data_IF_742511424320
#
_entry.id   IF_742511424320
#
_cell.length_a   1.000
_cell.length_b   1.000
_cell.length_c   1.000
_cell.angle_alpha   90.00
_cell.angle_beta   90.00
_cell.angle_gamma   90.00
#
_symmetry.space_group_name_H-M   'P 1'
#
loop_
_entity.id
_entity.type
_entity.pdbx_description
1 polymer ?
#
# COMPACT_ATOMS: atom_id res chain seq x y z
N UNK A 1 -17.28 -31.38 7.13
CA UNK A 1 -15.53 -31.68 7.49
C UNK A 1 -15.56 -31.11 8.38
N UNK A 2 -14.34 -31.93 9.14
CA UNK A 2 -13.42 -31.71 10.01
C UNK A 2 -12.11 -31.08 9.67
N UNK A 3 -12.42 -29.74 9.66
CA UNK A 3 -11.43 -28.57 9.05
C UNK A 3 -10.26 -29.16 10.64
N UNK A 4 -9.06 -28.97 10.74
CA UNK A 4 -8.45 -29.12 9.15
C UNK A 4 -7.67 -30.20 8.30
N UNK A 5 -8.37 -31.68 8.73
CA UNK A 5 -7.77 -32.72 8.50
C UNK A 5 -8.05 -33.27 7.03
N UNK A 6 -8.40 -32.06 6.16
CA UNK A 6 -8.75 -32.58 5.17
C UNK A 6 -9.02 -31.44 3.75
N UNK A 7 -8.18 -30.13 4.12
CA UNK A 7 -8.28 -29.26 3.21
C UNK A 7 -6.98 -29.11 2.44
N UNK A 8 -5.83 -29.74 2.99
CA UNK A 8 -4.69 -30.07 2.41
C UNK A 8 -4.60 -31.52 2.39
N UNK A 9 -3.96 -32.27 1.45
CA UNK A 9 -3.96 -33.54 1.01
C UNK A 9 -3.05 -34.15 0.56
N UNK A 10 -2.10 -35.22 1.21
CA UNK A 10 -0.67 -35.62 0.74
C UNK A 10 -0.84 -36.43 -0.30
N UNK A 11 -0.93 -36.72 -1.94
CA UNK A 11 -1.46 -38.07 -1.95
C UNK A 11 -0.64 -39.06 -2.63
N UNK A 12 0.83 -38.17 -2.67
CA UNK A 12 1.96 -38.63 -2.79
C UNK A 12 3.36 -38.14 -2.25
N UNK A 13 4.28 -38.43 -2.67
CA UNK A 13 5.82 -37.48 -1.80
C UNK A 13 5.45 -36.45 -2.72
N UNK A 14 5.53 -36.11 -4.18
CA UNK A 14 5.25 -34.92 -5.10
C UNK A 14 4.21 -34.43 -5.18
N UNK A 15 3.21 -34.72 -4.61
CA UNK A 15 1.16 -34.10 -4.92
C UNK A 15 0.93 -33.66 -3.70
N UNK A 16 0.72 -32.50 -3.73
CA UNK A 16 -0.65 -31.65 -2.68
C UNK A 16 -2.14 -31.44 -3.60
N UNK A 17 -2.99 -32.17 -3.08
CA UNK A 17 -4.36 -31.70 -3.17
C UNK A 17 -4.90 -30.07 -2.22
N UNK A 18 -5.13 -29.58 -2.67
CA UNK A 18 -6.29 -28.40 -1.94
C UNK A 18 -7.51 -28.35 -1.88
N UNK A 19 -8.21 -28.44 -1.33
CA UNK A 19 -10.01 -28.58 -1.29
C UNK A 19 -10.45 -27.54 -0.93
N UNK A 20 -10.80 -26.46 -1.75
CA UNK A 20 -11.03 -25.32 -1.11
C UNK A 20 -12.68 -25.44 -1.10
N UNK A 21 -13.51 -25.16 0.21
CA UNK A 21 -14.86 -24.99 0.32
C UNK A 21 -15.95 -24.12 -0.82
N UNK A 22 -15.21 -23.43 -1.35
CA UNK A 22 -15.78 -22.85 -3.00
C UNK A 22 -14.69 -22.30 -3.74
N UNK A 23 -15.14 -22.12 -5.04
CA UNK A 23 -14.01 -21.85 -6.03
C UNK A 23 -13.44 -20.69 -5.84
N UNK A 24 -12.36 -20.04 -5.85
CA UNK A 24 -11.97 -19.03 -6.06
C UNK A 24 -10.73 -18.58 -6.95
N UNK A 25 -11.21 -17.60 -7.27
CA UNK A 25 -10.68 -16.94 -8.68
C UNK A 25 -9.00 -16.96 -8.55
N UNK A 26 -8.48 -15.91 -7.38
CA UNK A 26 -6.81 -15.64 -6.80
C UNK A 26 -6.62 -16.49 -6.01
N UNK A 27 -7.07 -18.10 -6.01
CA UNK A 27 -6.61 -18.66 -5.24
C UNK A 27 -4.84 -19.06 -5.59
N UNK A 28 -4.33 -19.18 -6.59
CA UNK A 28 -2.88 -19.40 -6.71
C UNK A 28 -1.99 -18.12 -6.36
N UNK A 29 -2.78 -16.96 -6.51
CA UNK A 29 -2.09 -16.01 -6.06
C UNK A 29 -1.80 -15.91 -4.20
N UNK A 30 -3.00 -16.22 -3.80
CA UNK A 30 -2.68 -16.74 -2.15
C UNK A 30 -1.39 -17.94 -2.24
N UNK A 31 -1.28 -18.68 -2.65
CA UNK A 31 -0.21 -19.54 -2.38
C UNK A 31 0.75 -19.03 -3.30
N UNK A 32 0.97 -17.99 -3.65
CA UNK A 32 2.49 -17.54 -4.17
C UNK A 32 3.12 -16.13 -3.15
N UNK A 33 2.50 -16.10 -1.98
CA UNK A 33 2.49 -15.55 -1.26
C UNK A 33 3.25 -15.84 0.40
N UNK A 34 4.45 -15.15 0.82
CA UNK A 34 5.49 -15.83 1.75
C UNK A 34 4.45 -16.67 3.11
N UNK A 35 3.58 -16.79 3.14
CA UNK A 35 3.39 -17.64 4.16
C UNK A 35 2.89 -18.85 4.27
N UNK A 36 2.63 -19.32 2.56
CA UNK A 36 2.21 -20.50 1.80
C UNK A 36 3.39 -21.10 1.39
N UNK A 37 5.07 -20.51 1.91
CA UNK A 37 6.21 -21.16 1.25
C UNK A 37 6.60 -22.00 2.12
N UNK A 38 6.99 -23.27 0.96
CA UNK A 38 7.10 -24.34 1.82
C UNK A 38 8.64 -24.36 2.80
N UNK A 39 8.56 -24.93 3.66
CA UNK A 39 9.73 -24.76 5.10
C UNK A 39 10.15 -26.78 5.14
N UNK A 40 11.16 -26.78 5.28
CA UNK A 40 11.76 -28.03 5.50
C UNK A 40 11.50 -28.34 7.19
N UNK A 41 10.10 -29.22 7.20
CA UNK A 41 9.84 -30.13 8.68
C UNK A 41 10.43 -30.46 9.89
N UNK A 42 11.38 -31.26 9.13
CA UNK A 42 12.75 -31.39 10.02
C UNK A 42 13.35 -30.33 11.34
N UNK A 43 13.74 -29.52 10.17
CA UNK A 43 13.98 -28.17 10.99
C UNK A 43 13.41 -27.84 11.72
N UNK A 44 11.92 -26.99 11.37
CA UNK A 44 10.44 -26.78 12.59
C UNK A 44 10.39 -27.71 14.01
N UNK A 45 10.47 -28.72 13.30
CA UNK A 45 10.49 -30.00 14.65
C UNK A 45 11.35 -29.90 15.40
N UNK A 46 12.96 -29.61 14.94
CA UNK A 46 13.68 -29.69 15.57
C UNK A 46 14.19 -28.33 16.95
N UNK A 47 13.12 -26.76 16.35
CA UNK A 47 13.64 -26.00 16.91
C UNK A 47 11.99 -25.41 17.26
N UNK A 48 11.03 -26.61 17.56
CA UNK A 48 9.72 -26.39 18.59
C UNK A 48 8.67 -26.87 17.63
N UNK A 49 8.65 -27.19 16.64
CA UNK A 49 7.50 -27.65 15.73
C UNK A 49 6.66 -26.60 15.52
N UNK A 50 5.30 -26.93 15.11
CA UNK A 50 4.23 -26.09 14.81
C UNK A 50 2.98 -26.64 16.15
N UNK A 51 2.89 -26.13 16.81
CA UNK A 51 2.19 -25.91 18.05
C UNK A 51 0.69 -24.93 18.05
N UNK A 52 -0.44 -25.74 18.23
CA UNK A 52 -1.68 -24.87 17.77
C UNK A 52 -1.58 -23.39 18.75
N UNK A 53 -2.02 -22.50 17.94
CA UNK A 53 -1.88 -20.92 18.48
C UNK A 53 -0.67 -20.69 19.65
N UNK A 54 0.41 -21.14 19.11
CA UNK A 54 2.05 -20.69 19.52
C UNK A 54 2.54 -20.16 18.60
N UNK A 55 2.96 -19.56 18.67
CA UNK A 55 4.22 -18.87 17.43
C UNK A 55 5.15 -19.64 18.27
N UNK A 56 6.27 -20.03 16.60
CA UNK A 56 7.35 -20.29 17.28
C UNK A 56 8.66 -19.47 16.93
N UNK A 57 8.97 -18.76 18.02
CA UNK A 57 9.73 -17.85 18.22
C UNK A 57 11.44 -17.97 17.60
N UNK A 58 11.63 -19.43 17.60
CA UNK A 58 13.00 -19.45 16.91
C UNK A 58 12.91 -19.06 15.04
N UNK A 59 11.85 -18.94 14.56
CA UNK A 59 11.35 -19.32 13.54
C UNK A 59 11.00 -18.02 12.76
N UNK A 60 10.83 -17.33 13.90
CA UNK A 60 11.12 -15.57 13.29
C UNK A 60 12.66 -14.36 12.84
N UNK A 61 13.19 -15.64 13.17
CA UNK A 61 15.01 -15.37 12.83
C UNK A 61 15.59 -16.27 12.20
N UNK A 62 15.30 -17.28 12.06
CA UNK A 62 15.73 -18.32 11.21
C UNK A 62 14.86 -19.52 10.10
N UNK A 63 15.64 -19.38 9.03
CA UNK A 63 14.75 -19.91 7.89
C UNK A 63 15.72 -21.16 7.35
N UNK A 64 14.77 -22.00 7.14
CA UNK A 64 15.14 -23.36 6.10
C UNK A 64 14.71 -23.20 4.79
N UNK A 65 14.96 -22.73 3.65
CA UNK A 65 14.41 -22.61 2.64
C UNK A 65 15.35 -23.33 1.15
N UNK A 66 14.88 -23.28 0.34
CA UNK A 66 15.54 -23.83 -0.90
C UNK A 66 15.74 -22.80 -1.68
N UNK A 67 15.46 -21.72 -1.56
CA UNK A 67 15.75 -20.24 -2.26
C UNK A 67 16.94 -19.89 -2.60
N UNK A 68 17.39 -18.81 -3.51
CA UNK A 68 18.35 -18.51 -4.26
C UNK A 68 19.43 -17.64 -3.11
N UNK A 69 19.10 -17.76 -2.21
CA UNK A 69 19.55 -17.25 -0.69
C UNK A 69 19.35 -17.34 0.39
N UNK A 70 20.40 -17.81 1.62
CA UNK A 70 19.65 -18.01 3.03
C UNK A 70 20.40 -17.10 3.62
N UNK A 71 19.53 -16.74 4.86
CA UNK A 71 19.58 -15.90 6.17
C UNK A 71 21.05 -16.25 6.95
N UNK A 72 21.81 -15.75 6.79
CA UNK A 72 23.11 -16.30 7.67
C UNK A 72 22.84 -15.06 9.09
N UNK A 73 22.89 -14.23 9.08
CA UNK A 73 22.66 -13.73 10.67
C UNK A 73 21.68 -12.33 10.24
N UNK A 74 20.86 -12.09 11.41
CA UNK A 74 19.91 -11.47 10.95
C UNK A 74 19.94 -10.75 13.11
N UNK A 75 20.16 -9.16 12.78
CA UNK A 75 20.00 -8.84 14.47
C UNK A 75 18.83 -7.77 14.03
N UNK A 76 17.28 -8.12 14.96
CA UNK A 76 16.50 -7.38 14.87
C UNK A 76 16.47 -5.79 14.89
N UNK A 77 15.68 -4.97 13.98
CA UNK A 77 15.80 -3.89 14.07
C UNK A 77 17.46 -2.84 13.55
N UNK A 78 18.48 -4.56 13.22
CA UNK A 78 19.68 -3.71 12.92
C UNK A 78 20.03 -3.72 11.31
N UNK A 79 20.24 -5.38 11.19
CA UNK A 79 20.32 -5.45 10.16
C UNK A 79 19.83 -7.48 9.52
N UNK A 80 20.19 -7.52 8.50
CA UNK A 80 19.53 -9.01 7.98
C UNK A 80 21.24 -8.98 7.32
N UNK A 81 21.46 -10.25 7.14
CA UNK A 81 22.34 -10.82 6.24
C UNK A 81 22.19 -11.95 5.44
N UNK A 82 22.28 -11.69 3.99
CA UNK A 82 21.70 -12.84 2.97
C UNK A 82 23.23 -13.31 2.21
N UNK A 83 23.23 -14.51 2.55
CA UNK A 83 24.49 -15.08 1.33
C UNK A 83 24.09 -16.33 0.06
N UNK A 84 24.27 -15.83 -0.89
CA UNK A 84 23.61 -16.86 -1.79
C UNK A 84 23.83 -18.29 -1.51
N UNK A 85 22.99 -18.87 -2.38
CA UNK A 85 22.60 -20.47 -1.98
C UNK A 85 23.95 -20.73 -2.75
N UNK A 86 24.38 -22.23 -2.19
CA UNK A 86 25.38 -22.49 -3.10
C UNK A 86 24.79 -23.73 -3.60
N UNK A 87 23.61 -24.38 -2.92
CA UNK A 87 22.98 -25.70 -3.30
C UNK A 87 21.57 -25.11 -4.15
N UNK A 88 21.24 -23.91 -4.75
CA UNK A 88 20.37 -23.34 -5.26
C UNK A 88 19.97 -23.88 -6.22
N UNK A 89 18.35 -25.23 -6.02
CA UNK A 89 18.43 -25.99 -7.33
C UNK A 89 18.36 -25.61 -8.45
N UNK A 90 17.38 -24.40 -8.81
CA UNK A 90 17.82 -23.85 -10.30
C UNK A 90 18.94 -23.69 -11.13
N UNK A 91 19.95 -23.28 -10.34
CA UNK A 91 21.38 -23.21 -10.95
C UNK A 91 21.71 -24.75 -11.34
N UNK A 92 20.64 -25.86 -11.47
CA UNK A 92 20.94 -27.33 -12.16
C UNK A 92 20.20 -27.27 -13.21
N UNK A 93 19.23 -26.41 -13.27
CA UNK A 93 18.29 -26.24 -14.51
C UNK A 93 18.37 -26.83 -16.23
N UNK A 94 17.64 -27.73 -16.79
CA UNK A 94 18.76 -27.44 -17.75
C UNK A 94 18.01 -26.08 -18.59
N UNK A 95 18.39 -25.44 -20.14
CA UNK A 95 17.92 -24.05 -20.19
C UNK A 95 16.44 -24.45 -20.92
N UNK A 96 16.06 -25.45 -21.10
CA UNK A 96 14.25 -25.52 -21.27
C UNK A 96 13.41 -25.06 -20.36
N UNK A 97 13.95 -25.04 -19.19
CA UNK A 97 13.23 -25.19 -18.19
C UNK A 97 13.73 -24.04 -17.67
N UNK A 98 14.60 -23.32 -18.00
CA UNK A 98 15.22 -21.75 -17.09
C UNK A 98 14.53 -20.34 -17.04
N UNK A 99 13.73 -19.69 -16.18
CA UNK A 99 13.23 -18.39 -16.80
C UNK A 99 14.57 -17.45 -15.76
N UNK A 100 13.89 -16.10 -16.45
CA UNK A 100 14.49 -15.10 -15.83
C UNK A 100 14.74 -14.55 -14.17
N UNK A 101 13.32 -15.24 -13.74
CA UNK A 101 13.50 -15.46 -12.17
C UNK A 101 13.68 -16.34 -11.71
N UNK A 102 14.40 -17.89 -11.91
CA UNK A 102 15.01 -18.88 -11.67
C UNK A 102 16.43 -18.61 -11.81
N UNK A 103 16.98 -17.45 -12.12
CA UNK A 103 18.65 -16.95 -12.24
C UNK A 103 19.12 -17.03 -11.27
N UNK A 104 20.28 -18.32 -11.07
CA UNK A 104 21.37 -18.02 -9.52
C UNK A 104 21.82 -16.36 -9.55
N UNK A 105 21.99 -16.09 -8.16
CA UNK A 105 22.51 -14.94 -7.84
C UNK A 105 23.72 -14.74 -8.24
N UNK A 106 23.93 -13.64 -8.94
CA UNK A 106 25.40 -12.83 -9.17
C UNK A 106 26.26 -12.13 -8.05
N UNK A 107 25.40 -11.70 -6.92
CA UNK A 107 26.14 -10.95 -6.20
C UNK A 107 25.76 -12.20 -5.05
N UNK A 108 26.92 -12.37 -4.63
CA UNK A 108 27.11 -13.29 -3.33
C UNK A 108 26.73 -12.79 -1.68
N UNK A 109 26.67 -11.91 -1.39
CA UNK A 109 26.00 -11.41 -0.34
C UNK A 109 25.47 -9.80 -0.29
N UNK A 110 24.26 -9.90 0.28
CA UNK A 110 23.46 -8.99 0.31
C UNK A 110 23.55 -8.43 2.14
N UNK A 111 23.55 -7.20 2.27
CA UNK A 111 23.06 -6.99 3.76
C UNK A 111 22.51 -5.57 3.81
N UNK A 112 21.19 -6.02 4.47
CA UNK A 112 20.33 -5.08 4.87
C UNK A 112 20.25 -4.42 6.10
N UNK A 113 20.93 -3.09 5.94
CA UNK A 113 21.06 -2.08 7.00
C UNK A 113 19.55 -1.18 7.48
N UNK A 114 19.07 -1.40 8.61
CA UNK A 114 18.03 -0.72 9.08
C UNK A 114 18.35 0.83 9.46
N UNK A 115 17.33 1.36 8.80
CA UNK A 115 17.31 2.98 9.87
C UNK A 115 16.18 4.05 9.17
N UNK A 116 15.92 4.72 10.46
CA UNK A 116 14.87 5.61 9.87
C UNK A 116 15.22 7.18 9.64
N UNK A 117 16.11 7.49 9.58
CA UNK A 117 17.29 8.88 9.15
C UNK A 117 17.00 8.75 7.86
N UNK A 118 16.82 9.76 7.23
CA UNK A 118 16.95 10.15 5.76
C UNK A 118 18.07 10.26 5.53
N UNK A 119 18.49 11.49 6.68
CA UNK A 119 20.35 12.14 6.07
C UNK A 119 21.32 11.12 6.03
N UNK A 120 21.03 10.26 7.40
CA UNK A 120 21.59 8.74 7.28
C UNK A 120 21.60 7.66 6.09
N UNK A 121 20.62 7.56 5.52
CA UNK A 121 20.56 6.86 3.77
C UNK A 121 20.93 7.94 2.77
N UNK A 122 20.89 8.77 3.02
CA UNK A 122 21.84 9.70 1.67
C UNK A 122 23.12 9.62 2.03
N UNK A 123 23.66 9.96 3.47
CA UNK A 123 24.95 10.09 3.97
C UNK A 123 26.15 8.66 3.07
N UNK A 124 25.14 7.26 3.79
CA UNK A 124 25.46 6.01 2.95
C UNK A 124 25.66 6.34 1.49
N UNK A 125 24.16 6.32 0.59
CA UNK A 125 24.61 6.79 -0.24
C UNK A 125 25.51 7.48 -1.18
N UNK A 126 25.63 8.40 -0.76
CA UNK A 126 26.71 9.22 -1.51
C UNK A 126 27.98 8.81 -0.97
N UNK A 127 28.22 8.24 -0.06
CA UNK A 127 29.62 7.60 0.66
C UNK A 127 30.13 6.24 -0.33
N UNK A 128 28.94 5.76 -0.67
CA UNK A 128 28.63 4.45 -1.14
C UNK A 128 28.96 3.16 -0.58
N UNK A 129 28.97 3.43 0.85
CA UNK A 129 28.69 2.72 2.19
C UNK A 129 27.71 1.46 1.45
N UNK A 130 26.39 2.41 1.15
CA UNK A 130 25.25 1.73 0.71
C UNK A 130 25.36 1.96 -0.98
N UNK A 131 24.58 0.38 -1.90
CA UNK A 131 24.79 0.57 -2.83
C UNK A 131 23.36 0.70 -3.57
N UNK A 132 22.35 0.94 -2.46
CA UNK A 132 20.91 0.33 -3.09
C UNK A 132 20.10 0.79 -2.10
N UNK A 133 19.17 2.19 -2.41
CA UNK A 133 18.37 2.14 -1.17
C UNK A 133 17.26 1.34 -0.76
N UNK A 134 16.92 1.22 0.28
CA UNK A 134 15.99 -0.05 1.10
C UNK A 134 14.77 -0.65 0.42
N UNK A 135 14.28 -1.84 0.50
CA UNK A 135 13.43 -2.19 -0.03
C UNK A 135 11.72 -2.07 0.62
N UNK A 136 11.72 -1.25 0.77
CA UNK A 136 10.36 -0.89 1.61
C UNK A 136 9.22 -0.49 0.78
N UNK A 137 8.13 -1.45 1.20
CA UNK A 137 6.85 -0.84 0.09
C UNK A 137 6.69 0.53 -0.13
N UNK A 138 6.48 1.21 1.43
CA UNK A 138 6.62 2.89 1.38
C UNK A 138 7.95 2.91 0.77
N UNK A 139 8.74 4.00 -0.07
CA UNK A 139 9.86 4.30 -0.42
C UNK A 139 10.62 5.10 1.04
N UNK A 140 11.67 4.64 1.66
CA UNK A 140 12.51 4.92 2.62
C UNK A 140 12.76 6.79 2.89
N UNK A 141 13.17 6.98 1.73
CA UNK A 141 13.32 8.66 1.57
C UNK A 141 12.27 9.18 0.61
N UNK A 142 11.57 10.05 1.34
CA UNK A 142 11.00 11.35 0.55
C UNK A 142 11.34 12.04 -1.28
N UNK A 143 10.37 11.78 -1.83
CA UNK A 143 10.61 12.46 -2.59
C UNK A 143 11.40 13.66 -3.24
N UNK A 144 11.15 14.63 -2.43
CA UNK A 144 11.92 16.19 -2.26
C UNK A 144 13.36 15.32 -2.35
N UNK A 145 14.27 14.30 -1.91
CA UNK A 145 15.77 14.50 -2.14
C UNK A 145 16.30 13.76 -3.16
N UNK A 146 15.22 13.41 -3.73
CA UNK A 146 15.70 12.78 -5.28
C UNK A 146 16.82 13.54 -6.16
N UNK A 147 16.15 14.63 -6.37
CA UNK A 147 16.75 15.95 -7.56
C UNK A 147 18.43 16.18 -6.58
N UNK A 148 18.62 16.06 -5.08
CA UNK A 148 20.18 16.34 -4.91
C UNK A 148 20.51 15.21 -5.28
N UNK A 149 20.18 13.90 -5.19
CA UNK A 149 20.65 12.80 -5.45
C UNK A 149 20.92 12.48 -6.99
N UNK A 150 20.33 12.54 -7.43
CA UNK A 150 20.05 13.03 -9.11
C UNK A 150 21.83 13.39 -9.75
N UNK A 151 22.00 14.62 -8.61
CA UNK A 151 23.34 15.61 -8.78
C UNK A 151 24.48 14.56 -9.56
N UNK A 152 24.13 13.48 -8.27
CA UNK A 152 26.00 12.47 -8.13
C UNK A 152 25.91 11.61 -8.97
N UNK A 153 27.21 11.87 -9.85
CA UNK A 153 27.46 10.74 -10.99
C UNK A 153 27.60 9.36 -10.91
N UNK A 154 27.80 9.41 -9.56
CA UNK A 154 27.86 7.41 -9.24
C UNK A 154 26.47 7.79 -8.75
N UNK A 155 25.70 7.90 -8.77
CA UNK A 155 23.74 7.94 -8.38
C UNK A 155 23.18 7.53 -9.56
N UNK A 156 22.25 6.65 -9.15
CA UNK A 156 21.03 6.75 -10.50
C UNK A 156 19.72 6.40 -9.30
N UNK A 157 18.97 7.90 -9.53
CA UNK A 157 17.32 8.00 -9.19
C UNK A 157 16.57 7.13 -10.21
N UNK A 158 15.74 6.21 -10.19
CA UNK A 158 14.87 5.36 -10.87
C UNK A 158 13.43 6.03 -10.24
N UNK A 159 12.88 6.16 -11.11
CA UNK A 159 10.80 6.15 -10.21
C UNK A 159 10.35 5.30 -12.01
N UNK A 160 9.46 4.37 -11.25
CA UNK A 160 9.24 3.34 -12.45
C UNK A 160 8.26 4.01 -12.95
N UNK A 161 8.07 3.63 -14.36
CA UNK A 161 7.10 4.29 -15.81
C UNK A 161 5.24 4.10 -15.09
N UNK A 162 4.63 5.26 -15.61
CA UNK A 162 2.96 4.55 -15.03
C UNK A 162 2.60 3.71 -15.32
N UNK A 163 2.93 2.29 -15.89
CA UNK A 163 2.27 1.50 -16.24
C UNK A 163 2.79 0.20 -15.78
N UNK A 164 3.61 0.81 -14.78
CA UNK A 164 3.95 -0.31 -13.37
C UNK A 164 3.18 -0.46 -12.44
N UNK A 165 3.06 -1.32 -12.25
CA UNK A 165 1.50 -1.90 -10.80
C UNK A 165 2.31 -1.22 -9.70
N UNK A 166 1.44 -0.17 -9.62
CA UNK A 166 1.96 0.34 -8.15
C UNK A 166 0.36 0.34 -7.10
N UNK A 167 0.87 -1.01 -6.37
CA UNK A 167 -0.16 -1.00 -5.22
C UNK A 167 -0.07 -0.32 -3.34
N UNK A 168 0.75 0.89 -3.73
CA UNK A 168 0.62 1.49 -2.73
C UNK A 168 -0.19 2.88 -3.05
N UNK A 169 -0.58 3.26 -2.38
CA UNK A 169 -1.76 4.73 -2.72
C UNK A 169 -1.71 5.31 -1.54
N UNK A 170 -2.08 6.78 -1.30
CA UNK A 170 -2.81 7.37 -0.73
C UNK A 170 -3.88 7.86 -0.24
N UNK A 171 -4.88 8.21 0.38
CA UNK A 171 -6.15 8.86 0.73
C UNK A 171 -6.54 9.40 1.98
N UNK A 172 -7.29 10.36 2.00
CA UNK A 172 -8.08 10.80 3.52
C UNK A 172 -9.37 9.75 3.53
N UNK A 173 -8.95 8.97 4.04
CA UNK A 173 -10.90 8.26 4.65
C UNK A 173 -11.26 9.59 5.54
N UNK A 174 -12.65 9.31 5.30
CA UNK A 174 -13.81 10.37 5.72
C UNK A 174 -14.68 9.26 6.78
N UNK A 175 -14.67 9.41 8.03
CA UNK A 175 -15.51 8.32 8.94
C UNK A 175 -16.96 9.17 8.54
N UNK A 176 -17.33 8.00 7.41
CA UNK A 176 -19.06 7.94 7.38
C UNK A 176 -20.08 8.05 8.06
N UNK A 177 -19.83 7.82 9.33
CA UNK A 177 -20.81 8.07 10.76
C UNK A 177 -21.39 8.91 10.97
N UNK A 178 -20.28 9.56 11.28
CA UNK A 178 -19.75 11.10 12.27
C UNK A 178 -20.58 11.77 11.13
N UNK A 179 -20.94 13.10 12.21
CA UNK A 179 -21.48 14.65 11.35
C UNK A 179 -20.08 15.35 11.20
N UNK A 180 -19.84 16.44 10.26
CA UNK A 180 -20.82 16.27 9.02
C UNK A 180 -20.96 14.72 7.86
N UNK A 181 -19.75 14.58 8.24
CA UNK A 181 -19.43 13.37 7.14
C UNK A 181 -19.86 12.56 6.80
N UNK A 182 -21.55 12.10 7.69
CA UNK A 182 -22.10 10.78 7.45
C UNK A 182 -23.29 11.66 6.49
N UNK A 183 -23.27 12.83 6.08
CA UNK A 183 -23.91 13.66 4.70
C UNK A 183 -23.33 13.14 3.35
N UNK A 184 -23.33 12.16 2.50
CA UNK A 184 -22.84 12.36 1.68
C UNK A 184 -22.06 13.32 0.80
N UNK A 185 -23.19 14.50 0.18
CA UNK A 185 -23.29 15.43 -0.46
C UNK A 185 -22.01 16.63 0.08
N UNK A 186 -21.99 16.09 1.86
CA UNK A 186 -20.63 17.19 2.20
C UNK A 186 -19.11 16.62 1.64
N UNK A 187 -18.89 14.81 1.76
CA UNK A 187 -17.75 14.78 1.22
C UNK A 187 -17.40 14.72 -0.22
N UNK A 188 -18.41 14.48 -0.75
CA UNK A 188 -18.66 14.96 -2.12
C UNK A 188 -18.11 16.66 -2.18
N UNK A 189 -18.68 17.46 -1.49
CA UNK A 189 -18.06 18.55 -1.76
C UNK A 189 -16.66 18.85 -1.45
N UNK A 190 -16.57 17.85 -0.21
CA UNK A 190 -14.44 17.80 0.24
C UNK A 190 -13.55 17.60 -1.25
N UNK A 191 -14.09 16.41 -1.63
CA UNK A 191 -13.02 15.98 -2.73
C UNK A 191 -13.57 16.57 -3.98
N UNK A 192 -14.13 17.96 -4.24
CA UNK A 192 -13.74 18.58 -5.55
C UNK A 192 -13.24 19.96 -5.13
N UNK A 193 -13.25 20.14 -3.12
CA UNK A 193 -12.20 21.18 -2.71
C UNK A 193 -10.68 20.62 -2.54
N UNK A 194 -9.93 20.11 -3.16
CA UNK A 194 -8.93 19.45 -3.25
C UNK A 194 -7.90 19.43 -4.69
N UNK A 195 -7.09 20.05 -4.78
CA UNK A 195 -6.58 20.27 -5.56
C UNK A 195 -5.25 19.05 -6.02
N UNK A 196 -5.46 18.00 -6.68
CA UNK A 196 -4.76 16.67 -6.55
C UNK A 196 -3.22 16.87 -7.51
N UNK A 197 -3.44 17.45 -8.27
CA UNK A 197 -2.40 18.26 -9.32
C UNK A 197 -1.34 19.04 -8.42
N UNK A 198 -1.93 19.81 -7.42
CA UNK A 198 -0.63 20.58 -6.92
C UNK A 198 0.04 19.55 -5.44
N UNK A 199 -1.02 18.58 -5.27
CA UNK A 199 -0.15 17.44 -4.03
C UNK A 199 0.36 16.76 -4.57
N UNK A 200 0.23 16.49 -6.11
CA UNK A 200 1.35 15.83 -6.75
C UNK A 200 2.26 16.39 -7.24
N UNK A 201 2.38 17.72 -7.51
CA UNK A 201 3.61 18.32 -7.57
C UNK A 201 4.70 18.43 -6.65
N UNK A 202 3.93 19.11 -5.37
CA UNK A 202 4.38 19.10 -3.89
C UNK A 202 4.86 18.46 -3.33
N UNK A 203 4.38 17.07 -2.98
CA UNK A 203 4.41 16.00 -2.49
C UNK A 203 5.31 15.12 -3.02
N UNK A 204 4.20 14.38 -4.38
CA UNK A 204 5.00 13.10 -4.97
C UNK A 204 6.14 13.64 -5.92
N UNK A 205 6.25 14.42 -6.33
CA UNK A 205 7.50 15.38 -7.53
C UNK A 205 7.55 14.32 -8.47
N UNK A 206 6.98 13.70 -9.21
CA UNK A 206 6.86 12.88 -9.75
C UNK A 206 6.81 11.65 -9.57
N UNK A 207 6.60 11.25 -8.33
CA UNK A 207 6.98 9.81 -8.39
C UNK A 207 5.84 9.43 -7.65
N UNK A 208 4.12 9.87 -7.90
CA UNK A 208 3.06 9.38 -8.27
C UNK A 208 2.18 9.36 -9.48
N UNK A 209 1.05 8.98 -9.32
CA UNK A 209 -0.09 9.50 -10.29
C UNK A 209 -1.71 9.38 -9.94
N UNK A 210 -2.35 9.78 -10.41
CA UNK A 210 -3.48 9.84 -9.88
C UNK A 210 -4.18 8.54 -10.09
N UNK A 211 -5.33 8.59 -9.35
CA UNK A 211 -6.22 7.26 -8.96
C UNK A 211 -7.36 6.91 -8.84
N UNK A 212 -8.34 6.16 -9.06
CA UNK A 212 -9.56 6.00 -8.51
C UNK A 212 -9.74 4.83 -7.86
N UNK A 213 -10.07 5.29 -6.31
CA UNK A 213 -10.11 3.70 -5.82
C UNK A 213 -11.54 3.06 -6.02
N UNK A 214 -11.91 1.88 -5.54
CA UNK A 214 -11.09 1.31 -4.11
C UNK A 214 -10.03 0.31 -4.58
N UNK A 215 -9.95 0.07 -5.27
CA UNK A 215 -9.17 -1.56 -5.67
C UNK A 215 -7.54 0.07 -6.37
N UNK A 216 -6.48 -0.99 -6.06
CA UNK A 216 -5.09 -0.59 -6.50
C UNK A 216 -5.19 -0.59 -8.01
N UNK A 217 -3.80 0.63 -8.52
CA UNK A 217 -3.24 0.50 -9.54
C UNK A 217 -2.61 -1.03 -10.18
N UNK A 218 -2.89 -1.19 -11.13
CA UNK A 218 -2.10 -2.38 -11.47
C UNK A 218 -2.33 -3.90 -11.06
N UNK A 219 -3.50 -3.99 -10.28
CA UNK A 219 -4.35 -4.71 -9.75
C UNK A 219 -5.23 -5.16 -11.03
N UNK A 220 -5.77 -6.64 -10.60
CA UNK A 220 -7.02 -6.98 -11.32
C UNK A 220 -8.08 -6.46 -11.55
N UNK A 221 -9.06 -5.90 -12.48
CA UNK A 221 -10.26 -5.35 -12.41
C UNK A 221 -10.32 -3.72 -12.12
N UNK A 222 -8.81 -3.29 -11.77
CA UNK A 222 -8.72 -1.58 -11.33
C UNK A 222 -9.72 -0.77 -12.40
N UNK A 223 -10.76 -0.39 -12.14
CA UNK A 223 -11.45 0.86 -12.46
C UNK A 223 -11.95 0.51 -14.17
N UNK A 224 -12.44 -0.23 -13.86
CA UNK A 224 -13.41 -1.32 -15.19
C UNK A 224 -14.32 -0.07 -16.00
N UNK A 225 -14.74 0.42 -14.98
CA UNK A 225 -15.68 1.47 -15.94
C UNK A 225 -15.06 3.08 -16.24
N UNK A 226 -13.79 3.04 -15.76
CA UNK A 226 -12.93 3.82 -16.89
C UNK A 226 -13.69 5.17 -15.92
N UNK A 227 -13.95 5.65 -14.50
CA UNK A 227 -14.15 6.69 -14.00
C UNK A 227 -12.68 7.30 -13.98
N UNK A 228 -13.00 9.17 -13.91
CA UNK A 228 -12.54 9.57 -13.89
C UNK A 228 -11.64 10.45 -12.36
N UNK A 229 -10.59 10.58 -12.52
CA UNK A 229 -10.25 10.89 -11.06
C UNK A 229 -10.94 11.84 -10.59
N UNK A 230 -11.23 12.43 -9.47
CA UNK A 230 -12.45 13.68 -9.25
C UNK A 230 -11.76 15.25 -9.62
N UNK A 231 -12.22 16.00 -10.18
CA UNK A 231 -11.78 17.19 -10.84
C UNK A 231 -12.08 17.92 -9.12
N UNK A 232 -10.96 19.42 -9.53
CA UNK A 232 -10.73 20.21 -8.63
C UNK A 232 -11.84 20.92 -9.07
N UNK A 233 -12.28 21.50 -8.42
CA UNK A 233 -14.07 22.66 -8.63
C UNK A 233 -14.56 23.23 -7.02
N UNK A 234 -13.74 24.14 -6.52
CA UNK A 234 -13.92 24.80 -5.05
C UNK A 234 -14.76 25.40 -5.36
N UNK A 235 -15.48 25.98 -6.60
CA UNK A 235 -16.79 26.62 -6.75
C UNK A 235 -18.06 25.50 -6.67
N UNK A 236 -17.54 24.44 -7.14
CA UNK A 236 -18.72 23.29 -7.29
C UNK A 236 -18.88 22.81 -5.95
N UNK A 237 -17.38 22.69 -4.55
CA UNK A 237 -17.70 22.40 -3.95
C UNK A 237 -18.78 23.34 -2.59
N UNK A 238 -18.52 24.91 -2.76
CA UNK A 238 -19.40 25.86 -2.16
C UNK A 238 -21.24 25.81 -2.74
N UNK A 239 -21.14 25.16 -4.03
CA UNK A 239 -22.75 25.29 -4.69
C UNK A 239 -22.86 24.46 -4.08
N UNK A 240 -22.35 23.27 -3.31
CA UNK A 240 -23.12 21.68 -3.02
C UNK A 240 -23.37 21.90 -1.32
N UNK A 241 -22.21 22.78 -0.83
CA UNK A 241 -22.75 23.24 0.71
C UNK A 241 -23.42 23.95 1.00
N UNK A 242 -23.64 25.00 0.14
CA UNK A 242 -24.97 25.60 -0.32
C UNK A 242 -26.00 25.35 -0.20
N UNK A 243 -26.39 24.33 -1.17
CA UNK A 243 -27.60 23.01 -1.09
C UNK A 243 -28.24 22.80 -0.47
N UNK A 244 -27.03 22.59 0.58
CA UNK A 244 -27.33 21.61 2.10
C UNK A 244 -27.50 22.52 3.43
N UNK A 245 -28.04 23.99 2.99
CA UNK A 245 -28.35 25.02 3.74
C UNK A 245 -26.91 25.72 4.85
N UNK A 246 -25.61 25.62 4.36
CA UNK A 246 -24.70 25.79 4.31
C UNK A 246 -24.17 27.24 4.14
N UNK A 247 -23.78 28.39 5.17
CA UNK A 247 -24.10 29.68 4.82
C UNK A 247 -22.16 30.17 4.83
N UNK A 248 -21.82 30.50 3.71
CA UNK A 248 -20.34 31.42 3.47
C UNK A 248 -20.61 32.58 4.58
N UNK A 249 -20.07 33.07 5.22
CA UNK A 249 -20.07 34.33 6.64
C UNK A 249 -18.97 35.24 5.80
N UNK A 250 -19.15 36.04 5.41
CA UNK A 250 -18.38 37.02 4.97
C UNK A 250 -18.26 38.21 6.25
N UNK A 251 -17.01 39.01 6.49
CA UNK A 251 -15.47 38.99 5.49
C UNK A 251 -14.40 37.34 5.98
N UNK A 252 -14.79 36.74 6.71
CA UNK A 252 -14.00 36.03 7.21
C UNK A 252 -14.27 34.55 6.48
N UNK A 253 -14.85 34.42 5.70
CA UNK A 253 -15.32 33.08 4.24
C UNK A 253 -15.33 31.96 5.20
N UNK A 254 -15.86 32.09 6.61
CA UNK A 254 -16.16 31.00 7.39
C UNK A 254 -17.66 30.27 6.49
N UNK A 255 -17.54 28.72 6.26
CA UNK A 255 -18.88 28.27 6.29
C UNK A 255 -19.78 28.21 7.53
N UNK A 256 -21.04 28.32 7.65
CA UNK A 256 -21.72 28.04 8.79
C UNK A 256 -22.82 26.82 8.87
N UNK A 257 -22.72 25.94 9.30
CA UNK A 257 -24.00 24.51 8.97
C UNK A 257 -25.21 25.06 9.82
N UNK A 258 -26.35 24.25 8.98
CA UNK A 258 -27.32 24.69 9.75
C UNK A 258 -28.25 25.24 10.77
N UNK A 259 -27.13 24.52 11.67
CA UNK A 259 -27.15 24.99 13.31
C UNK A 259 -26.38 26.10 13.90
N UNK A 260 -25.89 27.25 12.88
CA UNK A 260 -25.38 28.21 13.14
C UNK A 260 -23.99 28.33 13.73
N UNK A 261 -23.54 27.01 13.48
CA UNK A 261 -21.90 26.65 13.84
C UNK A 261 -20.70 26.56 12.84
N UNK A 262 -19.55 26.88 13.16
CA UNK A 262 -18.68 26.84 12.21
C UNK A 262 -18.47 25.11 11.37
N UNK A 263 -18.64 25.12 9.91
CA UNK A 263 -18.16 23.61 9.67
C UNK A 263 -16.67 23.08 9.97
N UNK A 264 -16.65 22.76 10.54
CA UNK A 264 -14.98 22.39 11.54
C UNK A 264 -14.60 20.47 11.05
N UNK A 265 -13.99 20.31 10.44
CA UNK A 265 -13.15 18.81 10.37
C UNK A 265 -12.19 19.03 11.46
N UNK A 266 -11.60 17.70 11.59
CA UNK A 266 -9.97 17.68 12.12
C UNK A 266 -9.75 16.24 11.68
N UNK A 267 -8.17 16.40 10.79
CA UNK A 267 -7.66 15.87 10.02
C UNK A 267 -6.40 15.06 10.85
N UNK A 268 -6.58 14.04 11.04
CA UNK A 268 -5.22 13.04 11.74
C UNK A 268 -4.37 12.84 10.55
N UNK A 269 -2.86 12.96 11.15
CA UNK A 269 -1.96 11.90 10.06
C UNK A 269 -0.78 12.04 10.61
N UNK A 270 0.07 11.21 10.45
CA UNK A 270 1.68 10.93 10.77
C UNK A 270 2.35 12.15 10.69
N UNK A 271 2.99 11.95 11.93
CA UNK A 271 3.70 12.98 12.17
C UNK A 271 5.02 12.80 12.23
N UNK A 272 5.31 11.81 11.84
CA UNK A 272 7.07 11.37 11.57
C UNK A 272 7.29 11.07 9.97
N UNK A 273 6.22 11.21 9.11
CA UNK A 273 5.87 11.25 7.67
C UNK A 273 5.70 12.32 6.88
N UNK A 274 7.02 12.60 6.32
CA UNK A 274 7.12 14.29 5.70
C UNK A 274 6.14 14.48 4.22
N UNK A 275 5.34 13.02 4.12
CA UNK A 275 4.27 13.11 2.71
C UNK A 275 3.28 13.58 3.56
N UNK A 276 2.55 12.81 4.73
CA UNK A 276 1.82 13.30 5.43
C UNK A 276 1.46 14.41 5.94
N UNK A 277 2.29 15.16 6.47
CA UNK A 277 2.67 16.74 6.96
C UNK A 277 2.33 17.36 5.88
N UNK A 278 2.92 17.43 4.86
CA UNK A 278 3.02 17.99 3.85
C UNK A 278 1.53 17.78 3.16
N UNK A 279 0.96 16.96 3.03
CA UNK A 279 -0.49 16.90 2.42
C UNK A 279 -1.80 17.52 3.34
N UNK A 280 -1.78 17.20 4.99
CA UNK A 280 -2.15 17.60 5.76
C UNK A 280 -2.11 19.09 5.53
N UNK A 281 -0.94 20.07 5.51
CA UNK A 281 -1.00 21.59 5.59
C UNK A 281 -1.51 21.93 4.16
N UNK A 282 -1.36 21.16 3.05
CA UNK A 282 -2.10 21.57 1.64
C UNK A 282 -3.61 21.62 1.76
N UNK A 283 -4.28 20.54 2.15
CA UNK A 283 -5.74 20.49 2.92
C UNK A 283 -6.07 20.98 3.49
N UNK A 284 -5.61 21.55 4.88
CA UNK A 284 -5.95 23.15 5.75
C UNK A 284 -5.99 24.04 4.60
N UNK A 285 -5.46 24.66 3.52
CA UNK A 285 -4.68 25.87 3.20
C UNK A 285 -6.59 25.96 1.86
N UNK A 286 -6.58 24.19 1.17
CA UNK A 286 -7.86 24.34 0.26
C UNK A 286 -8.84 24.19 1.00
N UNK A 287 -9.30 23.64 2.30
CA UNK A 287 -10.21 23.78 2.91
C UNK A 287 -10.64 25.23 3.55
N UNK A 288 -9.66 25.78 3.75
CA UNK A 288 -10.07 27.29 4.20
C UNK A 288 -9.93 28.01 3.13
N UNK A 289 -10.05 27.66 1.82
CA UNK A 289 -10.43 28.62 0.59
C UNK A 289 -11.79 28.21 0.44
N UNK A 290 -12.22 27.23 0.58
CA UNK A 290 -14.11 27.10 0.62
C UNK A 290 -14.86 27.42 2.12
N UNK A 291 -14.09 28.03 3.32
CA UNK A 291 -14.45 28.82 4.45
C UNK A 291 -14.80 27.03 5.22
N UNK A 292 -14.08 26.15 5.31
CA UNK A 292 -14.16 24.75 5.89
C UNK A 292 -12.91 24.78 6.91
N UNK A 293 -13.22 24.71 8.52
CA UNK A 293 -12.08 24.70 9.09
C UNK A 293 -11.50 23.81 9.26
N UNK A 294 -10.39 23.61 9.33
CA UNK A 294 -10.07 22.35 9.35
C UNK A 294 -8.76 22.25 10.67
N UNK A 295 -8.93 21.39 11.66
CA UNK A 295 -7.80 21.22 12.70
C UNK A 295 -6.77 20.09 12.27
N UNK A 296 -5.77 20.34 12.72
CA UNK A 296 -4.77 19.05 12.57
C UNK A 296 -4.33 18.35 13.44
N UNK A 297 -4.37 16.90 13.47
CA UNK A 297 -4.27 16.35 14.68
C UNK A 297 -2.82 15.11 14.47
N UNK A 298 -1.90 15.60 14.70
CA UNK A 298 -0.86 14.70 14.51
C UNK A 298 -0.55 13.97 15.67
N UNK A 299 -0.03 12.56 14.94
CA UNK A 299 -0.06 11.42 15.37
C UNK A 299 1.27 11.31 15.35
N UNK A 300 1.72 9.68 16.08
CA UNK A 300 2.61 8.78 15.48
C UNK A 300 2.11 7.14 15.04
N UNK A 301 2.80 6.96 14.15
CA UNK A 301 2.37 5.41 13.55
C UNK A 301 1.65 4.54 14.20
N UNK A 302 2.22 4.36 15.88
CA UNK A 302 1.30 3.25 16.65
C UNK A 302 0.28 4.15 17.15
N UNK A 303 0.16 5.54 17.69
CA UNK A 303 -1.18 6.18 17.72
C UNK A 303 -1.83 6.00 16.60
N UNK A 304 -2.15 6.05 15.22
CA UNK A 304 -2.84 5.83 14.49
C UNK A 304 -3.06 4.31 14.53
N UNK A 305 -2.30 3.37 14.45
CA UNK A 305 -3.03 2.27 14.52
C UNK A 305 -4.29 1.96 15.99
N UNK A 306 -3.22 2.40 16.84
CA UNK A 306 -4.31 2.40 18.47
C UNK A 306 -5.94 2.82 18.06
N UNK A 307 -5.90 4.20 17.39
CA UNK A 307 -6.74 4.75 16.88
C UNK A 307 -7.48 4.01 15.66
N UNK A 308 -7.27 3.35 14.93
CA UNK A 308 -8.05 3.02 13.50
C UNK A 308 -8.75 1.18 14.15
N UNK A 309 -7.82 0.75 15.46
CA UNK A 309 -8.15 -0.46 15.72
C UNK A 309 -9.43 -0.38 16.50
N UNK A 310 -9.63 0.79 17.23
CA UNK A 310 -11.11 1.03 17.72
C UNK A 310 -12.47 1.23 17.21
N UNK A 311 -13.78 0.79 17.71
CA UNK A 311 -14.71 0.55 17.25
C UNK A 311 -15.27 2.38 16.13
N UNK A 312 -15.84 2.23 14.83
CA UNK A 312 -15.96 3.35 14.73
C UNK A 312 -16.75 4.62 15.33
N UNK A 313 -17.37 3.75 16.50
CA UNK A 313 -18.91 4.15 17.53
C UNK A 313 -17.51 5.32 18.38
N UNK A 314 -16.54 5.03 18.56
CA UNK A 314 -15.58 5.34 19.71
C UNK A 314 -15.25 6.85 19.94
N UNK A 315 -15.31 7.57 20.53
CA UNK A 315 -15.54 9.21 20.60
C UNK A 315 -13.98 9.84 19.58
N UNK A 316 -13.06 8.46 20.31
CA UNK A 316 -11.26 9.36 19.92
C UNK A 316 -11.49 8.60 18.36
N UNK A 317 -11.62 7.67 17.72
CA UNK A 317 -12.18 7.66 16.39
C UNK A 317 -11.46 8.64 15.26
N UNK A 318 -10.78 8.60 14.34
CA UNK A 318 -10.65 9.70 13.25
C UNK A 318 -11.82 9.96 12.82
N UNK A 319 -11.99 11.53 12.62
CA UNK A 319 -13.17 12.12 12.11
C UNK A 319 -12.33 11.84 10.29
N UNK A 320 -11.55 12.62 9.80
CA UNK A 320 -10.50 12.49 8.50
C UNK A 320 -9.15 12.05 9.07
N UNK A 321 -8.91 10.81 8.31
CA UNK A 321 -7.34 10.57 8.47
C UNK A 321 -6.71 9.81 7.08
N UNK A 322 -4.98 10.93 7.08
CA UNK A 322 -4.34 10.57 6.35
C UNK A 322 -4.06 8.90 6.24
N UNK A 323 -4.22 8.26 5.16
CA UNK A 323 -3.64 6.62 5.29
C UNK A 323 -3.09 6.13 4.04
N UNK A 324 -2.16 5.33 4.30
CA UNK A 324 -1.62 4.58 2.98
C UNK A 324 -2.24 3.09 3.12
N UNK A 325 -2.91 2.45 2.30
CA UNK A 325 -3.37 1.04 1.73
C UNK A 325 -2.14 1.07 0.96
N UNK A 326 -1.80 -0.43 1.30
CA UNK A 326 -1.16 -1.43 0.08
C UNK A 326 -0.95 -3.00 0.26
N UNK A 327 -1.91 -3.68 -1.10
CA UNK A 327 -2.31 -4.93 -0.64
C UNK A 327 -1.27 -6.29 -0.74
N UNK A 328 -1.09 -6.94 -0.15
CA UNK A 328 0.44 -8.03 0.27
C UNK A 328 0.65 -8.88 -0.97
N UNK A 329 -0.71 -9.26 -1.86
CA UNK A 329 -0.48 -10.22 -3.05
C UNK A 329 -1.65 -9.87 -4.02
N UNK A 330 -1.66 -10.18 -5.18
CA UNK A 330 -2.23 -9.84 -6.36
C UNK A 330 -3.80 -10.49 -6.37
N UNK A 331 -4.55 -9.96 -5.03
CA UNK A 331 -6.23 -10.11 -5.08
C UNK A 331 -6.61 -9.15 -4.93
N UNK A 332 -7.39 -8.43 -6.16
CA UNK A 332 -8.32 -7.25 -5.69
C UNK A 332 -9.69 -7.20 -4.67
N UNK A 333 -9.87 -8.71 -4.49
CA UNK A 333 -11.38 -9.08 -3.97
C UNK A 333 -10.70 -8.48 -2.40
N UNK A 334 -10.06 -9.41 -1.50
CA UNK A 334 -9.90 -9.48 -0.32
C UNK A 334 -8.90 -8.40 -0.01
N UNK A 335 -8.25 -8.12 -1.01
CA UNK A 335 -7.27 -6.79 -0.50
C UNK A 335 -7.54 -5.89 -0.88
N UNK A 336 -8.29 -5.52 -1.45
CA UNK A 336 -9.09 -4.07 -1.41
C UNK A 336 -10.52 -3.89 -1.64
N UNK A 337 -11.37 -4.78 -2.41
CA UNK A 337 -12.91 -3.94 -2.28
C UNK A 337 -13.59 -4.63 -1.22
N UNK A 338 -13.07 -5.63 -0.47
CA UNK A 338 -13.71 -6.41 0.65
C UNK A 338 -13.40 -5.87 1.56
N UNK A 339 -12.55 -5.63 2.14
CA UNK A 339 -11.83 -5.22 3.18
C UNK A 339 -12.24 -3.03 3.36
N UNK A 340 -11.85 -2.99 1.98
CA UNK A 340 -12.45 -1.37 2.11
C UNK A 340 -13.51 -0.74 1.89
N UNK A 341 -14.58 -1.39 1.25
CA UNK A 341 -15.82 -1.11 1.63
C UNK A 341 -16.57 -1.77 2.41
N UNK A 342 -16.52 -3.08 2.45
CA UNK A 342 -17.33 -3.43 3.38
C UNK A 342 -18.00 -3.44 5.16
N UNK A 343 -18.38 -2.66 4.92
CA UNK A 343 -18.66 -2.60 6.99
C UNK A 343 -18.56 -3.94 8.04
N UNK A 344 -18.22 -4.94 7.35
CA UNK A 344 -17.74 -6.19 7.98
C UNK A 344 -16.19 -5.75 8.59
N UNK A 345 -15.37 -5.05 7.59
CA UNK A 345 -13.84 -5.31 8.00
C UNK A 345 -13.72 -3.42 8.13
N UNK A 346 -14.58 -3.36 8.66
CA UNK A 346 -14.15 -1.56 9.18
C UNK A 346 -12.96 -1.56 10.63
N UNK A 347 -12.35 -0.30 10.52
CA UNK A 347 -11.46 -0.05 11.30
C UNK A 347 -9.90 -0.95 10.55
N UNK A 348 -9.11 -1.40 11.15
CA UNK A 348 -7.29 -1.49 10.79
C UNK A 348 -7.64 -2.80 9.74
N UNK A 349 -8.32 -3.53 9.81
CA UNK A 349 -9.24 -4.67 8.74
C UNK A 349 -9.27 -3.43 7.74
N UNK A 350 -9.10 -2.30 7.52
CA UNK A 350 -9.14 -2.18 6.00
C UNK A 350 -10.14 -0.80 5.44
N UNK A 351 -11.84 -1.04 6.19
CA UNK A 351 -12.75 0.24 6.24
C UNK A 351 -12.51 1.08 7.14
N UNK A 352 -11.62 1.74 6.95
CA UNK A 352 -11.11 2.66 7.85
C UNK A 352 -12.04 4.05 7.89
N UNK A 353 -13.22 4.47 6.57
CA UNK A 353 -14.08 5.32 6.27
C UNK A 353 -15.16 4.80 7.42
N UNK A 354 -15.37 3.94 8.02
CA UNK A 354 -17.05 3.32 8.19
C UNK A 354 -17.81 3.27 7.13
N UNK A 355 -17.08 3.12 6.11
CA UNK A 355 -18.28 2.88 4.94
C UNK A 355 -19.33 1.89 5.07
N UNK A 356 -20.50 1.60 4.86
CA UNK A 356 -22.08 1.20 5.34
C UNK A 356 -22.96 1.36 4.29
N UNK A 357 -22.85 0.86 3.42
CA UNK A 357 -23.69 0.84 2.09
C UNK A 357 -24.08 -0.72 2.13
N UNK A 358 -25.36 -0.72 2.14
CA UNK A 358 -26.00 -2.23 1.75
C UNK A 358 -26.05 -2.82 0.42
N UNK A 359 -25.99 -1.99 -0.41
CA UNK A 359 -25.97 -2.33 -1.82
C UNK A 359 -24.44 -2.72 -1.85
N UNK A 360 -23.22 -2.04 -1.47
CA UNK A 360 -21.75 -2.17 -1.59
C UNK A 360 -21.64 -3.36 -0.80
N UNK A 361 -22.18 -3.91 0.46
CA UNK A 361 -21.43 -4.95 1.23
C UNK A 361 -22.41 -5.95 0.28
N UNK A 362 -24.02 -6.38 0.26
CA UNK A 362 -24.58 -7.07 -0.76
C UNK A 362 -23.25 -7.71 -1.90
N UNK A 363 -23.06 -6.76 -2.61
CA UNK A 363 -21.91 -6.79 -3.77
C UNK A 363 -20.62 -7.28 -3.53
N UNK A 364 -20.01 -7.06 -2.55
CA UNK A 364 -18.88 -7.15 -1.81
C UNK A 364 -18.85 -8.92 -1.11
N UNK A 365 -19.82 -9.15 -0.83
CA UNK A 365 -20.45 -10.74 0.01
C UNK A 365 -20.20 -11.70 -0.98
N UNK A 366 -20.74 -11.20 -2.09
CA UNK A 366 -20.73 -12.22 -3.09
C UNK A 366 -19.57 -12.39 -4.23
N UNK A 367 -18.69 -10.97 -4.20
CA UNK A 367 -17.44 -11.79 -5.08
C UNK A 367 -16.23 -12.65 -4.93
N UNK A 368 -16.26 -12.74 -3.73
CA UNK A 368 -15.15 -13.99 -3.39
C UNK A 368 -15.97 -15.36 -3.79
N UNK A 369 -16.51 -15.54 -4.37
CA UNK A 369 -17.65 -16.78 -4.60
C UNK A 369 -17.45 -16.89 -6.38
N UNK A 370 -17.50 -15.83 -7.28
CA UNK A 370 -17.40 -15.31 -8.40
C UNK A 370 -16.50 -15.67 -9.12
N UNK A 371 -16.40 -16.96 -10.02
CA UNK A 371 -15.10 -17.54 -10.65
C UNK A 371 -15.34 -16.78 -12.72
N UNK A 372 -16.54 -16.46 -12.98
CA UNK A 372 -16.85 -15.60 -14.03
C UNK A 372 -16.61 -13.92 -14.08
N UNK A 373 -15.74 -13.75 -14.58
CA UNK A 373 -14.33 -12.52 -15.72
C UNK A 373 -15.71 -11.70 -15.84
N UNK A 374 -16.39 -11.67 -16.61
CA UNK A 374 -17.82 -10.65 -16.78
C UNK A 374 -18.47 -10.49 -15.70
N UNK A 375 -18.98 -10.85 -15.14
CA UNK A 375 -20.17 -10.83 -13.30
C UNK A 375 -19.03 -10.42 -12.66
N UNK A 376 -17.64 -11.01 -12.17
CA UNK A 376 -16.81 -9.97 -12.04
C UNK A 376 -16.96 -8.35 -11.97
N UNK A 377 -16.14 -8.24 -13.46
CA UNK A 377 -16.22 -7.17 -13.67
C UNK A 377 -17.50 -6.26 -13.49
N UNK A 378 -18.74 -6.46 -13.71
CA UNK A 378 -19.98 -6.37 -13.53
C UNK A 378 -20.23 -5.57 -12.50
N UNK A 379 -19.49 -6.85 -11.25
CA UNK A 379 -20.05 -6.41 -9.62
C UNK A 379 -19.36 -5.67 -9.20
N UNK A 380 -17.96 -5.52 -9.28
CA UNK A 380 -16.77 -4.66 -9.43
C UNK A 380 -17.01 -2.84 -10.18
N UNK A 381 -17.55 -3.19 -11.38
CA UNK A 381 -17.84 -1.75 -11.62
C UNK A 381 -18.84 -1.39 -10.64
N UNK A 382 -19.70 -1.72 -10.71
CA UNK A 382 -20.97 -1.33 -9.46
C UNK A 382 -20.13 -0.69 -8.34
N UNK A 383 -19.73 -1.02 -7.43
CA UNK A 383 -18.97 -0.99 -6.64
C UNK A 383 -18.32 -0.12 -6.38
N UNK A 384 -17.86 0.67 -7.71
CA UNK A 384 -16.90 1.64 -8.38
C UNK A 384 -17.75 2.84 -8.23
N UNK A 385 -18.87 2.67 -9.05
CA UNK A 385 -20.14 3.66 -9.40
C UNK A 385 -20.45 4.04 -7.70
N UNK A 386 -20.63 3.06 -6.94
CA UNK A 386 -21.15 3.41 -5.64
C UNK A 386 -20.26 4.44 -4.71
N UNK A 387 -19.14 3.64 -4.76
CA UNK A 387 -17.91 4.32 -3.64
C UNK A 387 -17.45 5.74 -4.20
N UNK A 388 -17.13 5.84 -5.72
CA UNK A 388 -17.27 6.93 -6.55
C UNK A 388 -18.07 8.30 -5.86
N UNK A 389 -19.70 8.05 -6.00
CA UNK A 389 -20.92 8.80 -6.06
C UNK A 389 -20.82 9.57 -4.64
N UNK A 390 -20.44 8.30 -3.64
CA UNK A 390 -20.87 8.57 -1.90
C UNK A 390 -19.34 8.98 -1.64
N UNK A 391 -18.14 8.99 -2.05
CA UNK A 391 -17.25 9.64 -1.82
C UNK A 391 -16.78 9.10 -0.15
N UNK A 392 -16.55 7.77 -0.03
CA UNK A 392 -15.48 7.52 1.15
C UNK A 392 -14.61 7.99 1.66
N UNK A 393 -13.78 8.25 0.71
CA UNK A 393 -12.60 8.76 0.44
C UNK A 393 -11.92 9.38 -0.25
N UNK A 394 -11.29 10.42 -0.40
CA UNK A 394 -10.40 11.58 -1.15
C UNK A 394 -9.26 10.55 -1.28
N UNK A 395 -9.42 10.13 -2.78
CA UNK A 395 -7.98 9.23 -3.09
C UNK A 395 -7.27 10.46 -3.78
N UNK A 396 -6.16 10.51 -2.92
CA UNK A 396 -5.36 11.40 -3.43
C UNK A 396 -4.01 10.94 -4.47
N UNK A 397 -3.41 10.01 -4.77
CA UNK A 397 -2.61 9.34 -5.56
C UNK A 397 -1.93 7.93 -5.30
N UNK A 398 -1.92 7.17 -6.39
CA UNK A 398 -0.88 6.30 -6.16
C UNK A 398 0.41 7.07 -6.42
N UNK A 399 1.22 5.73 -5.65
CA UNK A 399 2.83 6.30 -4.94
C UNK A 399 3.88 5.09 -6.65
N UNK A 400 4.28 6.36 -7.31
CA UNK A 400 5.11 5.14 -8.60
C UNK A 400 6.29 4.63 -7.69
N UNK A 401 6.71 3.53 -7.27
CA UNK A 401 7.84 3.23 -6.75
C UNK A 401 9.09 3.58 -7.39
N UNK A 402 9.90 4.27 -6.25
CA UNK A 402 11.42 4.79 -6.48
C UNK A 402 12.06 3.97 -5.57
N UNK A 403 13.81 4.19 -6.30
CA UNK A 403 14.45 4.23 -5.15
C UNK A 403 15.46 4.97 -6.02
N UNK A 404 16.87 4.61 -4.65
CA UNK A 404 17.92 5.52 -5.64
C UNK A 404 19.29 4.15 -5.49
N UNK A 405 20.09 4.10 -6.43
CA UNK A 405 21.47 2.88 -6.45
C UNK A 405 22.54 3.52 -6.81
N UNK A 406 23.61 3.13 -6.51
CA UNK A 406 24.80 3.26 -7.35
C UNK A 406 24.83 3.02 -8.86
N UNK A 407 25.34 4.02 -10.05
CA UNK A 407 25.22 3.40 -11.13
C UNK A 407 26.28 2.28 -11.32
N UNK A 408 26.75 1.33 -10.43
CA UNK A 408 27.69 0.28 -10.52
C UNK A 408 26.48 -0.68 -10.45
N UNK A 409 25.29 -0.80 -9.78
CA UNK A 409 24.44 -2.09 -9.48
C UNK A 409 23.20 -1.80 -10.81
N UNK A 410 23.27 -2.99 -11.51
CA UNK A 410 22.15 -3.04 -12.40
C UNK A 410 21.47 -4.25 -12.32
N UNK A 411 20.61 -4.44 -13.02
CA UNK A 411 19.36 -5.69 -12.82
C UNK A 411 18.62 -5.49 -11.73
N UNK A 412 18.54 -4.33 -11.12
CA UNK A 412 17.46 -4.07 -10.25
C UNK A 412 16.01 -3.95 -10.57
N UNK A 413 15.03 -5.19 -9.82
CA UNK A 413 13.73 -4.93 -10.26
C UNK A 413 12.92 -5.09 -8.80
N UNK A 414 11.97 -4.24 -8.79
CA UNK A 414 10.84 -4.02 -7.73
C UNK A 414 9.54 -4.86 -8.16
N UNK A 415 9.47 -5.86 -6.93
CA UNK A 415 8.30 -6.70 -7.61
C UNK A 415 7.44 -6.38 -6.26
N UNK A 416 6.23 -6.13 -6.63
CA UNK A 416 5.17 -5.50 -5.82
C UNK A 416 4.46 -6.84 -5.04
N UNK A 417 4.60 -7.90 -5.63
CA UNK A 417 4.04 -9.38 -5.04
C UNK A 417 4.62 -9.41 -3.78
N UNK A 418 6.12 -9.03 -3.45
CA UNK A 418 6.87 -9.83 -2.56
C UNK A 418 7.39 -8.00 -1.86
N UNK A 419 6.87 -6.92 -2.15
CA UNK A 419 6.92 -5.77 -1.58
C UNK A 419 8.82 -5.54 -1.57
N UNK A 420 9.00 -5.55 -2.14
CA UNK A 420 10.91 -5.67 -2.37
C UNK A 420 11.47 -6.12 -3.78
N UNK A 421 12.37 -6.08 -3.20
CA UNK A 421 13.50 -6.16 -4.63
C UNK A 421 13.94 -8.07 -5.14
N UNK A 422 13.92 -7.77 -6.23
CA UNK A 422 13.88 -9.66 -6.58
C UNK A 422 16.06 -9.63 -6.61
N UNK A 423 16.64 -9.56 -5.81
CA UNK A 423 18.21 -9.82 -5.52
C UNK A 423 18.80 -10.47 -6.46
N UNK A 424 18.44 -12.18 -6.93
CA UNK A 424 19.31 -12.92 -7.97
C UNK A 424 19.33 -12.12 -9.16
N UNK A 425 18.45 -10.94 -9.86
CA UNK A 425 19.03 -10.61 -11.12
C UNK A 425 19.98 -9.35 -10.87
N UNK A 426 20.46 -9.07 -9.85
CA UNK A 426 21.23 -7.97 -9.67
C UNK A 426 22.50 -8.05 -9.94
N UNK A 427 23.50 -7.44 -10.17
CA UNK A 427 24.45 -7.59 -10.72
C UNK A 427 25.64 -6.41 -10.86
N UNK A 428 27.25 -6.66 -10.28
CA UNK A 428 27.73 -5.49 -10.16
C UNK A 428 28.29 -5.12 -12.02
N UNK A 429 28.12 -3.93 -12.37
CA UNK A 429 29.10 -3.10 -14.09
C UNK A 429 30.08 -2.48 -13.67
N UNK A 430 31.35 -2.13 -13.52
CA UNK A 430 32.24 -1.56 -13.33
C UNK A 430 32.32 -0.73 -14.22
N UNK A 431 31.85 -0.90 -14.82
CA UNK A 431 31.92 0.41 -16.26
C UNK A 431 30.72 1.26 -16.85
N UNK A 432 29.91 0.82 -15.74
CA UNK A 432 28.34 1.81 -15.82
C UNK A 432 28.44 3.35 -15.33
N UNK A 433 29.43 3.09 -14.74
CA UNK A 433 30.08 4.68 -14.07
C UNK A 433 30.92 5.32 -14.73
N UNK A 434 31.41 5.53 -16.38
CA UNK A 434 32.08 6.07 -16.76
C UNK A 434 31.52 7.47 -16.94
N UNK A 435 31.91 8.59 -16.76
CA UNK A 435 31.50 9.78 -17.25
C UNK A 435 31.50 9.75 -18.84
N UNK A 436 30.37 9.98 -19.50
CA UNK A 436 29.77 10.24 -20.64
C UNK A 436 30.40 11.53 -21.47
#
# INVERSE_FOLDING_TARGET
MSYPNQAIVVLDPYTLEFKLLNPYMFFLQILAEYPASAVDPVFVDQHGGVVPNQQNTYMNTHTMGTGPYQVVQWVPGQMVVLQANPNYWAAKLPPSESNIMLTPPKIKTVILEYTSSANQIINMLESGKAQLMGPLAIPALPPLYLPSLEQNPCLRVVIEPPSAPTWLFLMITLDTQKYPLNITAVRVALVHAINYTEILDTVAMGAGELYVGPISPGMPFYNPGNLPPYNYDPNLAIQILKSLGFKLTLPNGTVINPNGQPLSLTLTYVSDDPAQVKIAQEVQIMLSQIGVQLTLNPVTTQQEENLISQPCTAPSYPQMLIWYWYPSWLDPVYQDLVVQTNAMYSGIAGNVACFNNTEVNDLTNVLPFITNETLMTQYVTEVYNITYQQAPDIWLYAIRQYWVQSCYVQGVFWNPGILGYYFPLMYYNTTACSPS
#
